data_IF_349022362154
#
_entry.id   IF_349022362154
#
_cell.length_a   1.000
_cell.length_b   1.000
_cell.length_c   1.000
_cell.angle_alpha   90.00
_cell.angle_beta   90.00
_cell.angle_gamma   90.00
#
_symmetry.space_group_name_H-M   'P 1'
#
loop_
_entity.id
_entity.type
_entity.pdbx_description
1 polymer ?
#
# COMPACT_ATOMS: atom_id res chain seq x y z
N UNK A 1 -1.23 -7.75 -19.03
CA UNK A 1 -1.15 -8.73 -17.42
C UNK A 1 -1.99 -9.90 -17.75
N UNK A 2 -3.26 -9.73 -17.71
CA UNK A 2 -4.54 -10.67 -17.93
C UNK A 2 -4.08 -12.27 -18.74
N UNK A 3 -3.13 -11.55 -19.82
CA UNK A 3 -2.59 -13.40 -20.37
C UNK A 3 -1.53 -13.35 -19.99
N UNK A 4 -0.63 -13.20 -19.29
CA UNK A 4 0.40 -13.49 -18.61
C UNK A 4 -0.16 -13.79 -17.25
N UNK A 5 -1.36 -14.17 -16.59
CA UNK A 5 -1.60 -14.49 -15.36
C UNK A 5 -1.54 -13.42 -13.97
N UNK A 6 -1.17 -12.51 -14.30
CA UNK A 6 -1.87 -11.27 -13.91
C UNK A 6 -3.11 -10.06 -13.53
N UNK A 7 -3.11 -9.68 -12.56
CA UNK A 7 -4.44 -9.04 -12.21
C UNK A 7 -4.33 -7.86 -12.57
N UNK A 8 -3.19 -6.92 -11.82
CA UNK A 8 -3.30 -5.53 -12.63
C UNK A 8 -1.73 -5.06 -13.16
N UNK A 9 -1.36 -3.78 -13.47
CA UNK A 9 -0.27 -3.57 -14.01
C UNK A 9 0.19 -2.14 -13.13
N UNK A 10 1.27 -2.69 -12.70
CA UNK A 10 2.23 -1.91 -12.14
C UNK A 10 2.87 -0.58 -12.72
N UNK A 11 2.37 0.29 -12.89
CA UNK A 11 3.00 1.48 -13.87
C UNK A 11 4.09 1.86 -12.93
N UNK A 12 5.29 2.39 -14.01
CA UNK A 12 6.61 2.32 -14.48
C UNK A 12 6.71 4.00 -14.54
N UNK A 13 8.15 4.75 -14.11
CA UNK A 13 7.92 5.97 -15.16
C UNK A 13 9.39 5.87 -15.13
N UNK A 14 9.85 6.64 -16.65
CA UNK A 14 11.47 6.34 -16.78
C UNK A 14 12.16 5.55 -16.39
N UNK A 15 13.30 5.53 -17.07
CA UNK A 15 14.73 4.52 -17.36
C UNK A 15 14.54 3.42 -16.02
N UNK A 16 14.73 4.12 -15.02
CA UNK A 16 15.24 3.69 -13.78
C UNK A 16 13.83 3.20 -13.16
N UNK A 17 12.86 2.54 -14.05
CA UNK A 17 11.71 2.01 -13.31
C UNK A 17 11.00 2.32 -12.66
N UNK A 18 10.81 3.45 -11.98
CA UNK A 18 10.58 4.26 -10.76
C UNK A 18 8.95 4.04 -10.55
N UNK A 19 8.56 3.76 -9.10
CA UNK A 19 7.36 2.36 -9.10
C UNK A 19 6.30 4.07 -8.94
N UNK A 20 5.27 3.88 -9.51
CA UNK A 20 4.01 5.09 -9.39
C UNK A 20 2.87 4.42 -8.57
N UNK A 21 1.71 4.04 -9.66
CA UNK A 21 0.33 3.34 -9.46
C UNK A 21 0.22 1.67 -9.82
N UNK A 22 -0.44 1.10 -8.86
CA UNK A 22 -1.09 -0.12 -9.83
C UNK A 22 -2.45 -0.20 -10.18
N UNK A 23 -2.64 0.17 -11.64
CA UNK A 23 -4.16 0.18 -12.17
C UNK A 23 -4.41 1.63 -12.01
N UNK A 24 -5.48 1.36 -11.10
CA UNK A 24 -6.53 2.64 -11.07
C UNK A 24 -6.22 3.10 -9.85
N UNK A 25 -4.96 2.78 -8.98
CA UNK A 25 -4.89 2.92 -7.21
C UNK A 25 -3.39 3.09 -6.86
N UNK A 26 -3.50 3.75 -6.23
CA UNK A 26 -1.81 3.98 -5.52
C UNK A 26 -1.56 3.04 -5.08
N UNK A 27 0.19 2.90 -5.09
CA UNK A 27 0.28 1.67 -4.56
C UNK A 27 1.52 1.73 -3.58
N UNK A 28 1.90 0.95 -1.97
CA UNK A 28 2.38 1.10 -1.48
C UNK A 28 3.15 -0.20 -0.97
N UNK A 29 4.59 0.11 -0.83
CA UNK A 29 5.46 -1.33 -0.20
C UNK A 29 5.82 -0.87 1.30
N UNK A 30 5.85 -1.87 2.00
CA UNK A 30 6.24 -1.92 3.34
C UNK A 30 7.58 -3.10 3.33
N UNK A 31 8.28 -2.10 3.55
CA UNK A 31 10.29 -2.60 3.51
C UNK A 31 11.11 -2.22 4.54
N UNK A 32 12.08 -2.76 4.85
CA UNK A 32 12.80 -2.00 6.05
C UNK A 32 14.06 -1.75 5.23
N UNK A 33 14.61 -0.34 5.64
CA UNK A 33 15.69 0.60 5.12
C UNK A 33 16.90 -0.35 5.02
N UNK A 34 18.23 0.05 4.55
CA UNK A 34 19.51 -0.88 4.70
C UNK A 34 20.06 -0.41 6.38
N UNK A 35 19.42 0.50 6.79
CA UNK A 35 19.41 0.60 8.32
C UNK A 35 18.71 -0.31 9.54
N UNK A 36 17.82 -0.95 8.83
CA UNK A 36 16.84 -1.93 9.70
C UNK A 36 15.62 -1.42 9.62
N UNK A 37 15.40 -0.07 9.52
CA UNK A 37 13.72 1.32 10.08
C UNK A 37 13.33 0.58 8.98
N UNK A 38 11.69 -0.16 9.66
CA UNK A 38 10.39 -0.36 8.48
C UNK A 38 9.76 0.64 7.95
N UNK A 39 9.48 0.82 7.33
CA UNK A 39 8.90 1.44 6.34
C UNK A 39 7.79 1.49 5.38
N UNK A 40 6.93 2.44 5.60
CA UNK A 40 6.02 2.36 4.34
C UNK A 40 6.11 3.51 3.34
N UNK A 41 6.54 2.49 2.24
CA UNK A 41 6.56 3.78 0.98
C UNK A 41 5.82 4.13 0.04
N UNK A 42 5.97 4.90 -0.18
CA UNK A 42 4.80 5.34 -1.70
C UNK A 42 5.40 6.70 -2.56
N UNK A 43 4.94 6.85 -3.92
CA UNK A 43 5.47 7.57 -4.32
C UNK A 43 4.81 9.27 -3.88
N UNK A 44 5.54 10.17 -4.02
CA UNK A 44 5.40 11.36 -3.77
C UNK A 44 4.49 12.15 -4.81
N UNK A 45 3.56 13.29 -4.27
CA UNK A 45 2.15 13.70 -5.77
C UNK A 45 3.08 14.61 -5.80
N UNK A 46 4.49 15.74 -5.45
CA UNK A 46 5.39 16.86 -6.37
C UNK A 46 5.22 16.91 -7.82
N UNK A 47 5.29 15.44 -8.52
CA UNK A 47 5.62 15.55 -10.19
C UNK A 47 4.62 15.60 -10.78
N UNK A 48 3.31 15.53 -10.25
CA UNK A 48 1.65 15.09 -10.86
C UNK A 48 1.36 14.16 -11.88
N UNK A 49 2.09 13.06 -11.22
CA UNK A 49 2.33 11.69 -12.22
C UNK A 49 1.43 10.89 -11.31
N UNK A 50 1.13 11.05 -9.81
CA UNK A 50 0.65 10.22 -9.03
C UNK A 50 -0.72 11.08 -8.99
N UNK A 51 -2.31 10.16 -9.18
CA UNK A 51 -3.38 10.50 -8.61
C UNK A 51 -3.17 11.07 -6.72
N UNK A 52 -3.58 11.98 -6.26
CA UNK A 52 -3.78 12.19 -4.64
C UNK A 52 -5.12 11.88 -4.36
N UNK A 53 -5.37 10.27 -4.52
CA UNK A 53 -6.18 9.93 -3.83
C UNK A 53 -6.32 9.80 -2.32
N UNK A 54 -7.78 10.23 -1.82
CA UNK A 54 -8.36 9.92 -0.74
C UNK A 54 -8.06 8.79 -0.06
N UNK A 55 -8.04 7.51 -0.38
CA UNK A 55 -7.90 6.43 0.21
C UNK A 55 -6.20 6.63 0.87
N UNK A 56 -5.41 6.93 -0.27
CA UNK A 56 -4.05 6.86 0.02
C UNK A 56 -3.44 8.11 1.46
N UNK A 57 -4.39 9.36 1.47
CA UNK A 57 -4.51 10.12 2.37
C UNK A 57 -4.57 9.36 3.45
N UNK A 58 -5.98 8.54 3.68
CA UNK A 58 -6.04 7.72 5.00
C UNK A 58 -5.50 6.85 5.39
N UNK A 59 -4.94 6.08 4.42
CA UNK A 59 -3.69 4.96 4.95
C UNK A 59 -2.78 5.54 5.49
N UNK A 60 -2.34 6.87 4.86
CA UNK A 60 -1.01 7.72 5.36
C UNK A 60 -1.34 8.12 6.88
N UNK A 61 -2.62 8.63 7.50
CA UNK A 61 -2.51 9.50 8.05
C UNK A 61 -2.88 8.03 9.15
N UNK A 62 -4.02 7.14 9.44
CA UNK A 62 -3.97 6.15 10.00
C UNK A 62 -2.75 5.63 10.56
N UNK A 63 -2.05 4.97 9.97
CA UNK A 63 -0.63 4.58 10.03
C UNK A 63 0.16 5.06 10.73
N UNK A 64 0.28 6.68 10.12
CA UNK A 64 0.82 7.70 11.38
C UNK A 64 0.02 7.81 12.88
N UNK A 65 -1.23 8.03 12.84
CA UNK A 65 -2.29 7.01 14.55
C UNK A 65 -1.81 6.51 15.20
N UNK A 66 -1.54 5.55 13.93
CA UNK A 66 -2.14 3.96 15.08
C UNK A 66 -1.41 3.10 15.69
N UNK A 67 0.26 3.48 14.61
CA UNK A 67 1.56 3.24 14.20
C UNK A 67 2.63 3.19 14.91
N UNK A 68 2.52 4.83 15.66
CA UNK A 68 3.49 5.61 15.78
C UNK A 68 4.03 4.89 17.46
N UNK A 69 3.13 4.41 18.27
CA UNK A 69 3.53 3.89 19.78
C UNK A 69 3.94 2.43 19.65
N UNK A 70 3.95 1.78 18.91
CA UNK A 70 4.05 0.32 18.84
C UNK A 70 3.14 -0.78 19.16
N UNK A 71 1.97 -0.10 19.74
CA UNK A 71 1.23 -0.90 20.51
C UNK A 71 0.54 -2.02 19.61
N UNK A 72 -0.03 -2.34 18.10
CA UNK A 72 -0.70 -3.06 17.38
C UNK A 72 0.34 -3.88 16.89
N UNK A 73 1.66 -3.30 16.16
CA UNK A 73 2.39 -3.40 15.50
C UNK A 73 3.65 -3.14 15.73
N UNK A 74 4.83 -3.16 14.84
CA UNK A 74 6.14 -2.40 14.94
C UNK A 74 5.96 -1.05 14.48
N UNK A 75 6.25 -0.18 15.27
CA UNK A 75 6.48 1.32 14.68
C UNK A 75 7.09 0.90 12.99
N UNK A 76 6.12 2.07 12.24
CA UNK A 76 6.43 1.90 10.93
C UNK A 76 6.81 3.69 10.24
N UNK A 77 8.00 3.77 9.44
CA UNK A 77 7.91 5.33 9.31
C UNK A 77 7.29 5.41 8.05
N UNK A 78 6.37 6.56 7.96
CA UNK A 78 5.73 6.83 6.91
C UNK A 78 6.58 7.90 5.56
N UNK A 79 7.09 7.02 4.55
CA UNK A 79 7.96 7.80 3.61
C UNK A 79 7.26 8.08 2.15
N UNK A 80 7.00 9.60 1.99
CA UNK A 80 6.32 9.41 0.52
C UNK A 80 8.09 10.12 -0.34
N UNK A 81 8.53 9.19 -1.10
CA UNK A 81 9.85 9.56 -1.85
C UNK A 81 9.59 8.73 -2.83
N UNK A 82 10.44 9.30 -4.49
CA UNK A 82 10.87 8.24 -5.71
C UNK A 82 11.15 6.81 -4.75
N UNK A 83 11.35 5.83 -5.27
CA UNK A 83 11.85 4.58 -5.22
C UNK A 83 11.13 3.74 -6.52
N UNK A 84 12.52 2.86 -6.68
CA UNK A 84 12.17 2.18 -7.86
C UNK A 84 12.21 0.18 -7.81
N UNK A 85 11.61 -0.30 -9.11
CA UNK A 85 11.64 -1.61 -8.86
C UNK A 85 13.19 -2.36 -8.58
N UNK A 86 14.05 -1.40 -8.65
CA UNK A 86 15.55 -1.81 -8.62
C UNK A 86 15.68 -1.91 -6.71
N UNK A 87 14.80 -1.34 -6.29
CA UNK A 87 15.18 -1.24 -4.49
C UNK A 87 13.73 -2.36 -4.28
N UNK A 88 13.01 -2.38 -5.00
CA UNK A 88 12.04 -3.61 -4.60
C UNK A 88 12.33 -4.97 -4.87
N UNK A 89 13.21 -5.04 -6.01
CA UNK A 89 13.93 -6.28 -6.19
C UNK A 89 15.17 -6.64 -4.96
N UNK A 90 15.91 -5.81 -5.11
CA UNK A 90 17.30 -5.54 -4.31
C UNK A 90 16.66 -6.05 -2.48
N UNK A 91 15.52 -5.19 -2.26
CA UNK A 91 14.92 -5.40 -0.95
C UNK A 91 14.21 -7.17 -0.79
N UNK A 92 13.61 -7.67 -1.80
CA UNK A 92 12.98 -9.02 -1.72
C UNK A 92 14.24 -9.37 -1.29
N UNK A 93 15.12 -9.74 -2.27
CA UNK A 93 16.36 -10.47 -2.73
C UNK A 93 17.42 -11.09 -1.06
N UNK A 94 17.29 -9.66 -0.36
CA UNK A 94 17.70 -9.40 1.48
C UNK A 94 16.92 -9.73 1.91
N UNK A 95 15.39 -10.14 1.69
CA UNK A 95 14.74 -10.80 3.14
C UNK A 95 14.38 -8.93 3.43
N UNK A 96 14.25 -8.13 2.85
CA UNK A 96 13.81 -6.74 3.61
C UNK A 96 12.67 -6.20 3.27
N UNK A 97 12.11 -7.07 1.71
CA UNK A 97 10.52 -6.47 1.44
C UNK A 97 9.64 -7.48 2.48
N UNK A 98 8.39 -7.09 2.85
CA UNK A 98 7.72 -7.29 3.89
C UNK A 98 6.31 -7.52 3.46
N UNK A 99 5.92 -6.46 2.17
CA UNK A 99 4.48 -6.06 1.93
C UNK A 99 4.49 -5.70 1.04
N UNK A 100 3.80 -5.62 0.06
CA UNK A 100 3.22 -4.76 -1.17
C UNK A 100 1.45 -4.82 -1.06
N UNK A 101 0.54 -3.53 -1.42
CA UNK A 101 -0.31 -3.49 -1.40
C UNK A 101 -1.18 -2.53 -2.40
N UNK A 102 -2.09 -2.45 -3.15
CA UNK A 102 -2.71 -1.11 -3.32
C UNK A 102 -3.71 -0.71 -3.01
N UNK A 103 -4.00 0.65 -3.25
CA UNK A 103 -5.10 1.44 -2.53
C UNK A 103 -5.92 2.44 -3.50
N UNK A 104 -7.34 1.69 -2.73
CA UNK A 104 -8.10 3.20 -4.06
C UNK A 104 -9.97 2.50 -3.76
N UNK A 105 -10.55 3.70 -3.65
CA UNK A 105 -11.85 3.54 -3.61
C UNK A 105 -12.26 2.28 -3.77
N UNK A 106 -12.57 1.69 -5.26
CA UNK A 106 -13.03 0.39 -5.84
C UNK A 106 -12.57 -0.93 -5.00
N UNK A 107 -11.44 -0.75 -4.15
CA UNK A 107 -10.80 -2.04 -3.26
C UNK A 107 -10.73 -1.53 -1.76
N UNK A 108 -10.12 -0.48 -1.66
CA UNK A 108 -9.67 0.29 -0.61
C UNK A 108 -8.44 -0.28 -0.22
N UNK A 109 -7.93 -1.82 0.01
CA UNK A 109 -6.66 -2.11 0.54
C UNK A 109 -6.72 -3.41 -0.05
N UNK A 110 -5.87 -4.02 -1.51
CA UNK A 110 -5.44 -4.88 -2.14
C UNK A 110 -4.20 -5.13 -1.82
N UNK A 111 -4.14 -6.70 -1.36
CA UNK A 111 -2.44 -6.96 -0.87
C UNK A 111 -2.16 -7.68 -2.44
N UNK A 112 -0.54 -7.33 -2.62
CA UNK A 112 0.31 -7.75 -3.84
C UNK A 112 0.60 -8.78 -3.49
N UNK A 113 0.70 -10.41 -4.03
CA UNK A 113 1.11 -11.47 -3.98
C UNK A 113 2.26 -11.75 -4.38
N UNK A 114 2.76 -10.82 -5.50
CA UNK A 114 3.31 -11.12 -6.77
C UNK A 114 3.59 -9.34 -7.99
N UNK A 115 5.02 -9.44 -8.05
CA UNK A 115 5.09 -8.73 -9.22
C UNK A 115 6.06 -8.98 -10.12
N UNK A 116 5.50 -8.61 -11.50
CA UNK A 116 6.66 -9.89 -12.90
C UNK A 116 6.96 -8.16 -12.95
N UNK A 117 8.48 -8.59 -13.02
CA UNK A 117 9.48 -7.51 -13.46
C UNK A 117 10.53 -8.15 -14.47
N UNK A 118 11.13 -7.34 -15.99
CA UNK A 118 11.94 -7.88 -16.73
C UNK A 118 12.11 -9.57 -16.62
N UNK A 119 10.95 -9.76 -17.01
CA UNK A 119 11.30 -11.61 -16.89
C UNK A 119 11.02 -12.51 -15.73
N UNK A 120 11.04 -12.04 -14.44
CA UNK A 120 11.18 -12.43 -13.35
C UNK A 120 10.01 -11.83 -12.42
N UNK A 121 9.42 -13.34 -11.67
CA UNK A 121 8.49 -12.91 -10.87
C UNK A 121 9.46 -12.99 -9.39
N UNK A 122 8.80 -12.00 -8.51
CA UNK A 122 9.35 -11.19 -7.35
C UNK A 122 7.78 -11.74 -6.31
N UNK A 123 8.02 -12.41 -5.67
CA UNK A 123 7.22 -13.29 -4.70
C UNK A 123 7.17 -12.53 -3.56
N UNK A 124 6.20 -11.41 -3.47
CA UNK A 124 5.54 -10.69 -2.12
C UNK A 124 5.41 -11.46 -0.91
N UNK A 125 6.13 -11.29 0.36
CA UNK A 125 5.76 -11.90 1.28
C UNK A 125 4.34 -12.20 1.97
N UNK A 126 3.21 -12.81 2.19
CA UNK A 126 2.21 -13.21 2.49
C UNK A 126 1.84 -13.41 4.18
N UNK A 127 1.48 -13.03 4.75
CA UNK A 127 0.82 -14.03 5.96
C UNK A 127 -0.26 -14.99 5.91
N UNK A 128 0.08 -16.35 6.66
CA UNK A 128 -0.66 -17.18 6.13
C UNK A 128 -1.09 -17.53 4.48
N UNK A 129 -0.54 -16.94 3.30
CA UNK A 129 -0.84 -17.27 2.28
C UNK A 129 -1.38 -16.07 1.57
N UNK A 130 -2.33 -15.09 2.41
CA UNK A 130 -3.65 -14.44 1.83
C UNK A 130 -3.12 -13.30 2.28
N UNK A 131 -2.59 -12.23 3.40
CA UNK A 131 -2.48 -11.37 3.54
C UNK A 131 -1.44 -10.88 4.40
N UNK A 132 -0.66 -9.47 4.42
CA UNK A 132 0.22 -9.37 5.34
C UNK A 132 -0.43 -8.99 6.73
N UNK A 133 0.30 -8.55 8.05
CA UNK A 133 -0.15 -7.88 8.80
C UNK A 133 -0.69 -6.68 8.78
N UNK A 134 0.46 -5.69 8.32
CA UNK A 134 0.26 -4.15 7.93
C UNK A 134 -1.12 -3.93 6.72
N UNK A 135 -1.09 -4.46 5.73
CA UNK A 135 -2.12 -4.40 5.04
C UNK A 135 -3.36 -4.82 5.87
N UNK A 136 -3.42 -6.06 6.26
CA UNK A 136 -4.55 -6.23 6.97
C UNK A 136 -5.58 -5.59 7.99
N UNK A 137 -3.77 -4.94 8.95
CA UNK A 137 -4.34 -3.91 9.79
C UNK A 137 -5.25 -2.65 9.18
N UNK A 138 -4.56 -1.81 8.27
CA UNK A 138 -4.82 -1.18 7.68
C UNK A 138 -5.85 -1.06 6.88
N UNK A 139 -6.78 -2.46 6.42
CA UNK A 139 -7.64 -2.60 5.57
C UNK A 139 -9.19 -2.39 6.83
N UNK A 140 -8.72 -3.04 7.36
CA UNK A 140 -9.29 -3.24 8.87
C UNK A 140 -10.20 -2.25 9.37
N UNK A 141 -9.12 -1.34 9.70
CA UNK A 141 -9.09 0.19 10.24
C UNK A 141 -10.21 0.66 9.08
N UNK A 142 -9.94 1.38 8.02
CA UNK A 142 -10.67 1.31 6.33
C UNK A 142 -12.00 1.07 7.02
N UNK A 143 -12.30 -0.59 6.73
CA UNK A 143 -13.81 -1.07 6.48
C UNK A 143 -14.33 -0.85 8.32
N UNK A 144 -13.71 -0.55 9.41
CA UNK A 144 -14.68 -0.66 10.55
C UNK A 144 -14.89 0.99 10.55
N UNK A 145 -14.15 1.89 10.05
CA UNK A 145 -14.64 3.25 10.19
C UNK A 145 -15.84 3.47 8.94
N UNK A 146 -15.26 3.24 8.06
CA UNK A 146 -16.59 2.93 7.15
C UNK A 146 -17.86 1.80 7.10
N UNK A 147 -17.84 0.90 8.03
CA UNK A 147 -19.02 0.46 8.28
C UNK A 147 -19.35 0.73 9.70
N UNK A 148 -18.97 1.82 10.14
CA UNK A 148 -19.58 2.52 11.57
C UNK A 148 -19.46 1.48 12.62
N UNK A 149 -18.42 0.76 12.58
CA UNK A 149 -17.86 0.11 13.67
C UNK A 149 -16.82 0.88 14.53
N UNK A 150 -16.16 1.72 13.89
CA UNK A 150 -15.45 2.66 15.21
C UNK A 150 -16.17 4.15 14.31
N UNK A 151 -16.18 4.60 15.45
CA UNK A 151 -16.65 5.73 15.57
C UNK A 151 -15.30 6.96 15.01
N UNK A 152 -15.47 7.41 13.85
CA UNK A 152 -14.96 8.60 13.10
C UNK A 152 -14.73 9.60 12.46
N UNK A 153 -14.67 10.72 12.97
CA UNK A 153 -14.82 12.51 11.71
C UNK A 153 -15.13 11.71 10.25
N UNK A 154 -14.34 10.89 9.62
CA UNK A 154 -14.69 10.74 8.23
C UNK A 154 -16.23 9.76 7.79
N UNK A 155 -16.79 9.07 8.70
CA UNK A 155 -17.96 8.44 8.25
C UNK A 155 -18.96 9.68 8.92
N UNK A 156 -19.75 9.78 8.10
CA UNK A 156 -20.87 10.42 8.25
C UNK A 156 -22.62 10.21 8.25
N UNK A 157 -23.33 9.93 9.10
CA UNK A 157 -24.23 9.83 9.18
C UNK A 157 -25.23 10.28 8.52
N UNK A 158 -26.34 9.93 7.51
CA UNK A 158 -26.94 10.50 6.13
C UNK A 158 -28.16 9.69 6.76
N UNK A 159 -28.98 10.87 7.14
CA UNK A 159 -30.56 10.30 7.24
C UNK A 159 -31.05 9.86 5.79
N UNK A 160 -31.89 8.82 6.18
CA UNK A 160 -32.17 8.46 5.26
C UNK A 160 -33.92 8.92 4.98
N UNK A 161 -33.75 9.61 3.55
CA UNK A 161 -35.14 10.58 3.00
C UNK A 161 -36.57 9.26 2.98
N UNK A 162 -37.51 9.54 3.47
CA UNK A 162 -38.66 8.76 3.22
C UNK A 162 -38.86 9.13 1.66
N UNK A 163 -39.39 8.23 0.81
CA UNK A 163 -39.07 8.34 -0.55
C UNK A 163 -40.67 8.67 -0.96
#
# INVERSE_FOLDING_TARGET
ARNLGYNQVLWLLGDEAQVTEAGASNFFTVMRSKEGKLQLITAPLGNKVILDGVTRRSVIQLVKERLADGKELEPIEVVERQYTMGEIVEASEEGRLIECFACGTAYFVAPVSKIHFRGVDIDVPMAQGEVGDYTNAIKNWLVDIMYGRADHPWGVVIEEKEV
#
